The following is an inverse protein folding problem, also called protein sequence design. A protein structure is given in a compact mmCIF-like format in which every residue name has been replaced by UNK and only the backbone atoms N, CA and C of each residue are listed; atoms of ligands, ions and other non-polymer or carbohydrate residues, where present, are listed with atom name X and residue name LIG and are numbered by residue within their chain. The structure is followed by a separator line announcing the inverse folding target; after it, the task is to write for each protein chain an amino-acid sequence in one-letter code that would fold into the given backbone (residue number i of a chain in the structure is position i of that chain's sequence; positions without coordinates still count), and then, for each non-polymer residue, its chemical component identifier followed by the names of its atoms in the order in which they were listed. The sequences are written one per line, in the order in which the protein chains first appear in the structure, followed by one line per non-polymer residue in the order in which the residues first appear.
data_IF_841780632195
#
_entry.id   IF_841780632195
#
_cell.length_a   1.000
_cell.length_b   1.000
_cell.length_c   1.000
_cell.angle_alpha   90.00
_cell.angle_beta   90.00
_cell.angle_gamma   90.00
#
_symmetry.space_group_name_H-M   'P 1'
#
loop_
_entity.id
_entity.type
_entity.pdbx_description
1 polymer ?
#
# COMPACT_ATOMS: atom_id res chain seq x y z
N UNK A 1 15.53 3.51 4.11
CA UNK A 1 14.91 3.73 5.09
C UNK A 1 14.46 4.80 5.10
N UNK A 2 13.01 4.69 4.92
CA UNK A 2 12.13 6.15 5.81
C UNK A 2 12.14 6.70 6.92
N UNK A 3 12.40 7.93 7.20
CA UNK A 3 12.93 8.50 8.29
C UNK A 3 12.03 8.15 9.14
N UNK A 4 10.50 9.24 8.55
CA UNK A 4 9.60 10.25 9.59
C UNK A 4 8.17 8.72 10.00
N UNK A 5 7.79 8.07 8.24
CA UNK A 5 7.14 6.89 8.69
C UNK A 5 7.63 5.94 7.88
N UNK A 6 7.29 4.65 8.26
CA UNK A 6 7.02 3.66 7.74
C UNK A 6 6.07 3.23 6.94
N UNK A 7 6.27 2.36 5.45
CA UNK A 7 5.45 1.69 4.87
C UNK A 7 4.37 0.91 5.17
N UNK A 8 4.34 0.40 6.20
CA UNK A 8 3.60 -0.70 6.72
C UNK A 8 2.34 0.04 7.56
N UNK A 9 3.01 1.11 8.63
CA UNK A 9 2.11 2.07 9.37
C UNK A 9 1.62 3.07 8.22
N UNK A 10 2.15 3.30 7.53
CA UNK A 10 1.45 4.50 6.01
C UNK A 10 0.56 3.46 5.60
N UNK A 11 0.85 2.48 4.60
CA UNK A 11 -1.02 1.26 4.48
C UNK A 11 -1.89 0.94 5.38
N UNK A 12 -1.51 0.62 6.86
CA UNK A 12 -2.65 0.73 7.74
C UNK A 12 -3.39 1.81 7.77
N UNK A 13 -2.91 3.44 7.90
CA UNK A 13 -3.22 4.50 7.96
C UNK A 13 -4.48 4.80 6.88
N UNK A 14 -3.97 4.41 5.37
CA UNK A 14 -4.81 4.62 4.14
C UNK A 14 -5.66 3.27 3.67
N UNK A 15 -5.89 2.46 4.69
CA UNK A 15 -7.19 1.32 5.15
C UNK A 15 -7.96 1.75 6.06
N UNK A 16 -7.27 2.42 7.14
CA UNK A 16 -8.23 2.73 7.79
C UNK A 16 -9.09 4.50 7.60
N UNK A 17 -8.41 5.03 6.43
CA UNK A 17 -8.93 6.06 6.19
C UNK A 17 -10.26 5.60 4.76
N UNK A 18 -10.25 4.17 4.68
CA UNK A 18 -11.36 3.71 3.91
C UNK A 18 -12.69 3.25 4.45
N UNK A 19 -12.36 3.38 5.98
CA UNK A 19 -13.67 3.30 7.03
C UNK A 19 -14.98 4.42 6.70
N UNK A 20 -15.56 4.02 6.76
CA UNK A 20 -16.85 5.17 7.02
C UNK A 20 -17.10 5.67 8.04
N UNK A 21 -16.56 4.66 8.85
CA UNK A 21 -16.78 5.49 10.16
C UNK A 21 -15.68 6.78 10.44
N UNK A 22 -14.45 6.74 9.91
CA UNK A 22 -13.45 7.28 10.40
C UNK A 22 -14.08 8.38 9.72
N UNK A 23 -14.73 9.63 9.58
CA UNK A 23 -15.39 11.04 8.53
C UNK A 23 -13.94 12.13 8.33
N UNK A 24 -13.96 11.17 6.86
CA UNK A 24 -12.87 11.70 6.34
C UNK A 24 -13.89 12.58 5.49
N UNK A 25 -13.93 14.21 5.12
CA UNK A 25 -14.28 15.01 4.33
C UNK A 25 -13.47 15.00 2.95
N UNK A 26 -14.10 14.14 2.09
CA UNK A 26 -13.58 15.37 0.49
C UNK A 26 -13.42 16.19 0.50
N UNK A 27 -12.94 17.16 1.08
CA UNK A 27 -13.08 19.02 0.86
C UNK A 27 -11.38 19.27 1.09
N UNK A 28 -10.70 18.75 0.10
CA UNK A 28 -9.24 19.24 -0.47
C UNK A 28 -8.80 18.13 -0.90
N UNK A 29 -8.76 17.70 -2.45
CA UNK A 29 -7.79 16.39 -3.12
C UNK A 29 -7.08 16.02 -2.24
N UNK A 30 -7.95 14.92 -1.40
CA UNK A 30 -7.34 14.09 -1.02
C UNK A 30 -8.18 12.88 -1.33
N UNK A 31 -7.71 11.51 -1.38
CA UNK A 31 -8.16 10.46 -1.43
C UNK A 31 -10.06 10.17 -1.17
N UNK A 32 -10.73 9.82 -1.95
CA UNK A 32 -12.34 9.57 -1.45
C UNK A 32 -11.82 8.36 -0.28
N UNK A 33 -12.76 7.77 0.65
CA UNK A 33 -12.67 6.94 1.11
C UNK A 33 -13.11 5.09 0.37
N UNK A 34 -13.95 5.28 -0.22
CA UNK A 34 -13.86 4.41 -1.43
C UNK A 34 -12.88 4.04 -2.63
N UNK A 35 -11.82 5.39 -2.75
CA UNK A 35 -10.44 5.11 -3.32
C UNK A 35 -9.42 4.86 -2.78
N UNK A 36 -9.45 5.48 -1.15
CA UNK A 36 -8.63 4.74 -0.44
C UNK A 36 -9.14 3.09 0.32
N UNK A 37 -10.03 2.49 -0.10
CA UNK A 37 -10.66 1.20 0.03
C UNK A 37 -9.77 0.44 -1.15
N UNK A 38 -9.91 0.83 -2.59
CA UNK A 38 -9.29 0.27 -3.42
C UNK A 38 -8.27 0.34 -4.17
N UNK A 39 -7.42 1.56 -3.63
CA UNK A 39 -6.30 1.46 -4.16
C UNK A 39 -5.10 0.33 -4.24
N UNK A 40 -4.75 0.18 -5.37
CA UNK A 40 -3.44 -0.86 -5.56
C UNK A 40 -1.95 -0.23 -4.49
N UNK A 41 -1.73 -0.82 -3.33
CA UNK A 41 -1.04 -0.67 -2.42
C UNK A 41 0.29 -1.69 -2.84
N UNK A 42 1.46 -1.50 -3.20
CA UNK A 42 2.36 -1.99 -3.69
C UNK A 42 4.04 -1.56 -2.64
N UNK A 43 4.85 -2.30 -2.05
CA UNK A 43 5.67 -1.89 -1.31
C UNK A 43 6.87 -2.58 -2.16
N UNK A 44 7.53 -1.79 -1.64
CA UNK A 44 9.10 -1.92 -2.00
C UNK A 44 9.84 -2.13 -1.04
N UNK A 45 10.61 -3.25 -0.59
CA UNK A 45 11.23 -3.89 0.05
C UNK A 45 12.60 -3.76 -0.51
N UNK A 46 13.91 -3.46 0.38
CA UNK A 46 15.16 -3.77 0.89
C UNK A 46 15.64 -5.18 0.93
N UNK A 47 15.00 -5.76 1.37
CA UNK A 47 15.08 -7.39 1.90
C UNK A 47 13.19 -8.49 1.84
N UNK A 48 13.53 -9.00 1.03
CA UNK A 48 11.93 -9.72 1.06
C UNK A 48 12.04 -10.90 1.94
N UNK A 49 11.69 -10.65 3.28
CA UNK A 49 11.72 -11.67 4.58
C UNK A 49 10.37 -11.82 4.51
N UNK A 50 9.78 -12.63 4.31
CA UNK A 50 8.48 -13.18 4.66
C UNK A 50 7.71 -12.80 5.60
N UNK A 51 7.95 -12.67 6.98
CA UNK A 51 7.54 -12.14 8.04
C UNK A 51 6.81 -10.71 7.51
N UNK A 52 7.48 -9.98 6.81
CA UNK A 52 6.84 -8.30 6.30
C UNK A 52 5.83 -8.73 5.70
N UNK A 53 6.36 -9.60 4.59
CA UNK A 53 5.17 -9.82 3.47
C UNK A 53 4.02 -10.33 4.55
N UNK A 54 3.53 -11.37 5.50
CA UNK A 54 2.87 -11.94 5.93
C UNK A 54 1.64 -10.38 6.87
N UNK A 55 2.98 -9.52 7.28
CA UNK A 55 2.19 -8.25 8.44
C UNK A 55 1.44 -7.32 6.88
N UNK A 56 2.14 -7.37 5.76
CA UNK A 56 1.85 -6.57 4.66
C UNK A 56 0.53 -6.86 3.74
N UNK A 57 0.42 -8.23 3.90
CA UNK A 57 -0.89 -8.53 3.44
C UNK A 57 -1.93 -8.67 4.48
N UNK A 58 -2.03 -8.32 5.78
CA UNK A 58 -2.95 -8.30 6.30
C UNK A 58 -3.21 -6.64 6.75
N UNK A 59 -2.35 -5.99 6.50
CA UNK A 59 -2.40 -4.60 6.24
C UNK A 59 -3.27 -4.03 5.14
N UNK A 60 -3.40 -5.12 4.68
CA UNK A 60 -4.42 -4.43 3.08
C UNK A 60 -3.43 -4.27 1.83
N UNK A 61 -2.06 -4.80 1.82
CA UNK A 61 -1.10 -4.23 0.69
C UNK A 61 -1.28 -5.37 -0.54
N UNK A 62 -1.52 -5.22 -1.50
CA UNK A 62 -1.69 -5.75 -2.66
C UNK A 62 -0.20 -6.68 -3.10
N UNK A 63 0.61 -5.79 -3.25
CA UNK A 63 2.09 -6.80 -3.84
C UNK A 63 3.21 -6.18 -2.96
N UNK A 64 4.28 -7.16 -3.25
CA UNK A 64 5.06 -6.95 -2.52
C UNK A 64 6.58 -7.06 -3.67
N UNK A 65 7.47 -5.75 -3.76
CA UNK A 65 8.60 -6.33 -4.75
C UNK A 65 9.91 -5.67 -3.86
N UNK A 66 10.89 -6.50 -4.64
CA UNK A 66 12.12 -6.40 -3.82
C UNK A 66 13.16 -5.44 -4.63
N UNK A 67 13.72 -4.82 -4.19
CA UNK A 67 14.91 -3.75 -5.04
C UNK A 67 16.13 -4.81 -5.09
N UNK A 68 16.99 -4.44 -6.09
CA UNK A 68 16.35 -3.24 -7.10
C UNK A 68 15.42 -4.02 -7.81
N UNK A 69 14.47 -3.00 -8.23
CA UNK A 69 12.86 -3.25 -9.12
C UNK A 69 13.31 -3.99 -10.82
N UNK A 70 12.90 -5.06 -11.11
CA UNK A 70 12.97 -5.19 -12.30
C UNK A 70 11.91 -4.58 -12.83
N UNK A 71 11.69 -4.12 -14.08
CA UNK A 71 11.02 -3.13 -15.00
C UNK A 71 9.33 -4.39 -15.49
N UNK A 72 10.26 -5.55 -15.67
CA UNK A 72 9.33 -6.64 -16.15
C UNK A 72 8.16 -7.12 -14.84
N UNK A 73 8.77 -7.47 -13.64
CA UNK A 73 7.85 -7.59 -12.53
C UNK A 73 7.39 -6.48 -12.17
N UNK A 74 7.75 -5.09 -12.15
CA UNK A 74 6.62 -4.33 -11.86
C UNK A 74 5.82 -3.91 -12.61
N UNK A 75 5.84 -4.30 -14.40
CA UNK A 75 4.41 -4.38 -15.03
C UNK A 75 3.60 -5.20 -14.99
N UNK A 76 3.98 -6.65 -14.64
CA UNK A 76 3.26 -7.86 -14.23
C UNK A 76 2.47 -7.26 -13.47
N UNK A 77 3.12 -6.80 -11.93
CA UNK A 77 2.35 -6.89 -10.60
C UNK A 77 1.26 -5.52 -11.04
N UNK A 78 1.39 -4.59 -11.82
CA UNK A 78 0.73 -3.20 -12.17
C UNK A 78 -0.67 -3.85 -13.35
N UNK A 79 -0.02 -4.89 -14.19
CA UNK A 79 -1.44 -5.69 -15.40
C UNK A 79 -2.23 -6.28 -14.19
N UNK A 80 -1.75 -7.09 -13.05
CA UNK A 80 -2.27 -7.99 -12.13
C UNK A 80 -3.80 -7.11 -11.11
N UNK A 81 -3.27 -6.27 -11.26
CA UNK A 81 -3.90 -5.10 -10.37
C UNK A 81 -4.79 -3.89 -10.51
N UNK A 82 -4.66 -3.68 -11.84
CA UNK A 82 -5.46 -2.79 -12.59
C UNK A 82 -6.42 -3.36 -13.98
#
# INVERSE_FOLDING_TARGET
RMPEMDGLTATTKIREMADPAHGGTSAGGGLSHDDAATIPIIALTANAFDEDVQRSLQAGLNAHLSKPIQPELLFETLENLI
#
